data_IF_601090722974
#
_entry.id   IF_601090722974
#
_cell.length_a   1.000
_cell.length_b   1.000
_cell.length_c   1.000
_cell.angle_alpha   90.00
_cell.angle_beta   90.00
_cell.angle_gamma   90.00
#
_symmetry.space_group_name_H-M   'P 1'
#
loop_
_entity.id
_entity.type
_entity.pdbx_description
1 polymer ?
#
# COMPACT_ATOMS: atom_id res chain seq x y z
N UNK A 1 24.25 -33.48 -1.84
CA UNK A 1 23.26 -31.94 -1.69
C UNK A 1 22.24 -32.45 -3.02
N UNK A 2 22.71 -32.56 -3.85
CA UNK A 2 22.22 -32.17 -5.59
C UNK A 2 20.71 -33.25 -5.74
N UNK A 3 20.84 -34.46 -5.24
CA UNK A 3 19.66 -35.24 -5.74
C UNK A 3 18.69 -35.09 -4.39
N UNK A 4 18.97 -34.05 -2.99
CA UNK A 4 18.40 -33.77 -1.60
C UNK A 4 17.57 -32.24 -2.36
N UNK A 5 18.30 -31.41 -3.26
CA UNK A 5 17.45 -30.21 -3.35
C UNK A 5 16.90 -30.51 -5.09
N UNK A 6 16.94 -31.62 -6.17
CA UNK A 6 15.93 -31.57 -6.70
C UNK A 6 15.30 -32.61 -6.42
N UNK A 7 14.79 -33.12 -5.46
CA UNK A 7 13.96 -34.23 -5.14
C UNK A 7 12.84 -33.08 -4.01
N UNK A 8 13.21 -32.53 -3.48
CA UNK A 8 12.60 -30.60 -3.15
C UNK A 8 11.95 -30.33 -4.00
N UNK A 9 12.59 -29.78 -4.85
CA UNK A 9 12.30 -28.93 -5.72
C UNK A 9 10.79 -28.63 -6.47
N UNK A 10 10.07 -29.73 -6.62
CA UNK A 10 8.60 -29.66 -6.70
C UNK A 10 7.89 -29.30 -5.72
N UNK A 11 7.93 -29.45 -4.19
CA UNK A 11 7.05 -28.76 -3.37
C UNK A 11 7.84 -27.91 -3.10
N UNK A 12 9.00 -26.90 -3.53
CA UNK A 12 9.03 -25.88 -2.88
C UNK A 12 8.34 -24.45 -4.07
N UNK A 13 9.06 -25.15 -5.37
CA UNK A 13 8.26 -24.12 -6.55
C UNK A 13 6.49 -24.77 -6.42
N UNK A 14 5.84 -25.97 -6.24
CA UNK A 14 4.45 -25.94 -6.59
C UNK A 14 4.03 -25.42 -5.47
N UNK A 15 4.37 -25.29 -4.24
CA UNK A 15 3.74 -23.98 -2.87
C UNK A 15 3.92 -23.04 -3.58
N UNK A 16 5.28 -22.25 -4.20
CA UNK A 16 5.58 -20.78 -4.24
C UNK A 16 4.46 -20.49 -5.74
N UNK A 17 4.22 -21.35 -6.52
CA UNK A 17 3.41 -21.28 -7.77
C UNK A 17 1.73 -21.23 -7.69
N UNK A 18 1.54 -22.03 -6.53
CA UNK A 18 0.16 -22.52 -5.86
C UNK A 18 -0.37 -20.76 -4.84
N UNK A 19 0.57 -20.67 -4.34
CA UNK A 19 0.46 -19.32 -4.01
C UNK A 19 0.45 -17.51 -5.09
N UNK A 20 1.23 -18.16 -5.79
CA UNK A 20 1.67 -16.74 -6.32
C UNK A 20 -0.31 -17.38 -7.41
N UNK A 21 -0.50 -18.27 -7.98
CA UNK A 21 -1.04 -18.37 -8.85
C UNK A 21 -2.96 -18.06 -8.15
N UNK A 22 -2.76 -18.56 -6.90
CA UNK A 22 -4.25 -18.34 -6.01
C UNK A 22 -4.35 -16.90 -5.58
N UNK A 23 -3.44 -15.91 -5.67
CA UNK A 23 -3.28 -14.67 -5.36
C UNK A 23 -3.81 -13.92 -6.88
N UNK A 24 -3.41 -14.04 -8.05
CA UNK A 24 -3.30 -13.89 -9.34
C UNK A 24 -5.31 -14.31 -10.00
N UNK A 25 -5.42 -15.26 -9.40
CA UNK A 25 -6.50 -15.66 -9.91
C UNK A 25 -8.03 -15.17 -9.46
N UNK A 26 -8.04 -15.35 -7.69
CA UNK A 26 -8.77 -14.96 -6.65
C UNK A 26 -9.04 -13.52 -6.15
N UNK A 27 -7.38 -13.00 -6.62
CA UNK A 27 -7.24 -11.45 -5.75
C UNK A 27 -8.48 -10.46 -6.24
N UNK A 28 -8.97 -9.68 -5.34
CA UNK A 28 -9.26 -8.83 -5.95
C UNK A 28 -8.68 -7.41 -6.03
N UNK A 29 -7.55 -7.33 -5.81
CA UNK A 29 -6.29 -6.52 -6.18
C UNK A 29 -6.26 -6.44 -7.61
N UNK A 30 -6.35 -7.83 -8.31
CA UNK A 30 -5.82 -7.91 -9.51
C UNK A 30 -6.21 -6.71 -10.98
N UNK A 31 -7.23 -6.46 -10.76
CA UNK A 31 -7.69 -5.54 -11.32
C UNK A 31 -6.94 -4.01 -11.54
N UNK A 32 -6.63 -3.64 -10.44
CA UNK A 32 -5.76 -2.56 -10.22
C UNK A 32 -4.04 -2.94 -10.29
N UNK A 33 -3.66 -4.27 -9.73
CA UNK A 33 -2.48 -4.61 -10.32
C UNK A 33 -2.57 -4.30 -11.93
N UNK A 34 -3.44 -4.83 -12.73
CA UNK A 34 -3.30 -4.65 -14.04
C UNK A 34 -3.02 -3.35 -15.10
N UNK A 35 -3.94 -2.34 -14.47
CA UNK A 35 -3.14 -1.09 -14.76
C UNK A 35 -2.46 -0.63 -14.41
N UNK A 36 -1.13 -1.03 -14.01
CA UNK A 36 -0.01 -0.69 -13.68
C UNK A 36 1.18 -1.29 -14.14
N UNK A 37 0.88 -2.32 -14.63
CA UNK A 37 1.65 -3.60 -15.76
C UNK A 37 1.88 -2.60 -17.31
N UNK A 38 3.11 -3.56 -17.83
CA UNK A 38 2.83 -3.07 -19.39
C UNK A 38 2.10 -3.62 -19.86
N UNK A 39 1.39 -4.66 -19.71
CA UNK A 39 0.42 -5.62 -20.31
C UNK A 39 -1.11 -4.76 -20.58
N UNK A 40 -1.47 -3.70 -19.72
CA UNK A 40 -2.44 -3.03 -20.07
C UNK A 40 -1.92 -1.79 -21.36
N UNK A 41 -0.54 -1.02 -21.65
CA UNK A 41 -0.13 -0.97 -22.26
C UNK A 41 -0.03 -1.53 -23.90
N UNK A 42 0.57 -2.91 -23.81
CA UNK A 42 0.70 -3.73 -25.11
C UNK A 42 -0.85 -4.32 -25.59
N UNK A 43 -1.94 -4.68 -24.54
CA UNK A 43 -2.67 -5.30 -25.01
C UNK A 43 -4.00 -3.69 -25.11
N UNK A 44 -3.67 -2.66 -24.90
CA UNK A 44 -4.89 -1.59 -24.57
C UNK A 44 -5.80 -1.35 -24.36
N UNK A 45 -6.10 -2.44 -23.36
CA UNK A 45 -7.58 -2.82 -22.39
C UNK A 45 -7.76 -3.12 -21.22
N UNK A 46 -7.65 -2.43 -19.86
CA UNK A 46 -7.35 -3.30 -18.79
C UNK A 46 -8.35 -4.44 -18.35
N UNK A 47 -9.15 -4.66 -19.08
CA UNK A 47 -9.94 -5.86 -18.80
C UNK A 47 -9.12 -6.74 -19.52
N UNK A 48 -8.50 -6.60 -20.39
CA UNK A 48 -7.71 -7.78 -21.24
C UNK A 48 -6.34 -8.39 -20.56
N UNK A 49 -5.65 -7.46 -20.03
CA UNK A 49 -4.81 -7.56 -19.18
C UNK A 49 -5.28 -8.00 -17.97
N UNK A 50 -6.42 -7.68 -17.13
CA UNK A 50 -6.59 -8.55 -15.93
C UNK A 50 -7.15 -10.25 -16.23
N UNK A 51 -7.71 -10.66 -17.50
CA UNK A 51 -7.88 -11.42 -17.89
C UNK A 51 -6.87 -12.59 -17.76
N UNK A 52 -5.64 -11.71 -18.82
CA UNK A 52 -4.44 -12.65 -19.08
C UNK A 52 -3.66 -12.95 -17.64
N UNK A 53 -3.55 -11.93 -16.67
CA UNK A 53 -2.83 -12.29 -15.30
C UNK A 53 -3.85 -13.36 -14.85
N UNK A 54 -5.37 -13.49 -14.80
CA UNK A 54 -5.73 -14.71 -13.87
C UNK A 54 -5.58 -15.85 -14.75
N UNK A 55 -5.70 -16.02 -16.56
CA UNK A 55 -5.15 -16.96 -17.18
C UNK A 55 -3.86 -17.64 -16.65
N UNK A 56 -2.26 -16.60 -16.21
CA UNK A 56 -1.46 -17.00 -16.03
C UNK A 56 -1.68 -17.55 -14.51
N UNK A 57 -2.57 -16.72 -13.37
CA UNK A 57 -2.76 -17.69 -12.02
C UNK A 57 -2.95 -18.63 -12.11
N UNK A 58 -4.26 -19.37 -13.32
CA UNK A 58 -4.71 -20.49 -13.55
C UNK A 58 -3.91 -21.97 -13.76
N UNK A 59 -2.74 -21.43 -15.31
CA UNK A 59 -1.78 -21.77 -15.31
C UNK A 59 -0.74 -21.99 -14.02
N UNK A 60 -0.18 -21.10 -13.81
CA UNK A 60 0.78 -21.48 -12.57
C UNK A 60 0.18 -22.72 -11.18
N UNK A 61 -1.85 -22.18 -11.09
CA UNK A 61 -1.84 -23.38 -10.69
C UNK A 61 -1.95 -24.70 -10.85
N UNK A 62 -2.26 -24.92 -12.36
CA UNK A 62 -1.91 -26.36 -13.13
C UNK A 62 -0.95 -26.80 -13.06
N UNK A 63 0.53 -26.19 -13.00
CA UNK A 63 1.65 -26.47 -12.76
C UNK A 63 2.11 -26.78 -11.68
N UNK A 64 1.84 -26.11 -10.08
CA UNK A 64 1.29 -26.42 -9.30
C UNK A 64 0.83 -27.79 -8.82
N UNK A 65 -0.09 -28.27 -9.28
CA UNK A 65 -0.80 -29.04 -8.88
C UNK A 65 -0.11 -30.63 -9.56
N UNK A 66 0.61 -30.23 -11.04
CA UNK A 66 1.03 -31.10 -11.36
C UNK A 66 2.30 -31.55 -10.84
N UNK A 67 3.51 -30.59 -10.10
CA UNK A 67 4.61 -30.73 -9.32
C UNK A 67 4.33 -31.14 -7.99
N UNK A 68 3.02 -31.58 -7.54
CA UNK A 68 2.94 -31.79 -6.13
C UNK A 68 2.27 -33.01 -6.37
N UNK A 69 1.34 -33.59 -7.29
CA UNK A 69 0.78 -34.96 -8.00
C UNK A 69 1.79 -36.03 -8.44
N UNK A 70 2.63 -35.27 -9.04
CA UNK A 70 3.38 -36.28 -10.00
C UNK A 70 5.08 -35.72 -10.14
N UNK A 71 5.82 -35.64 -9.33
CA UNK A 71 7.44 -35.06 -8.98
C UNK A 71 8.04 -35.63 -9.36
N UNK A 72 7.92 -36.53 -9.94
CA UNK A 72 8.91 -37.47 -10.94
C UNK A 72 9.01 -37.36 -12.32
N UNK A 73 7.67 -36.54 -12.82
CA UNK A 73 7.36 -36.00 -13.90
C UNK A 73 8.06 -35.29 -14.73
N UNK A 74 8.87 -35.49 -15.70
CA UNK A 74 9.90 -34.49 -16.45
C UNK A 74 8.71 -33.16 -16.97
N UNK A 75 7.81 -33.28 -17.46
CA UNK A 75 6.84 -32.37 -18.22
C UNK A 75 6.60 -31.18 -17.10
N UNK A 76 6.02 -31.28 -16.11
CA UNK A 76 6.04 -30.24 -15.40
C UNK A 76 7.26 -29.37 -14.73
N UNK A 77 8.37 -30.16 -14.74
CA UNK A 77 9.17 -29.55 -14.37
C UNK A 77 9.87 -28.63 -15.58
N UNK A 78 9.97 -28.75 -16.96
CA UNK A 78 10.20 -28.55 -17.69
C UNK A 78 8.93 -27.24 -18.10
N UNK A 79 7.92 -27.67 -18.25
CA UNK A 79 6.65 -26.00 -18.20
C UNK A 79 7.12 -25.49 -17.18
N UNK A 80 7.07 -25.31 -16.14
CA UNK A 80 7.40 -24.78 -14.74
C UNK A 80 9.02 -24.04 -15.13
N UNK A 81 9.99 -24.35 -15.93
CA UNK A 81 11.28 -23.33 -16.06
C UNK A 81 10.81 -22.44 -17.27
N UNK A 82 10.29 -23.16 -18.28
CA UNK A 82 9.49 -22.44 -19.50
C UNK A 82 9.15 -21.22 -19.00
N UNK A 83 8.01 -21.67 -17.75
CA UNK A 83 7.53 -20.09 -17.54
C UNK A 83 8.36 -19.67 -16.81
N UNK A 84 9.21 -20.05 -16.34
CA UNK A 84 10.11 -19.01 -15.64
C UNK A 84 10.74 -18.07 -16.22
N UNK A 85 11.34 -18.88 -17.53
CA UNK A 85 12.17 -18.16 -18.84
C UNK A 85 11.35 -16.82 -19.01
N UNK A 86 9.73 -17.17 -19.31
CA UNK A 86 8.99 -16.54 -20.06
C UNK A 86 8.66 -15.24 -18.84
N UNK A 87 8.69 -15.46 -17.78
CA UNK A 87 8.71 -14.30 -17.10
C UNK A 87 9.76 -13.19 -17.04
N UNK A 88 11.21 -14.04 -16.81
CA UNK A 88 12.51 -13.54 -16.97
C UNK A 88 12.41 -12.06 -18.10
N UNK A 89 12.19 -12.98 -19.80
CA UNK A 89 11.52 -12.38 -20.87
C UNK A 89 11.00 -11.48 -20.42
N UNK A 90 9.79 -11.14 -20.27
CA UNK A 90 8.94 -10.71 -19.91
C UNK A 90 9.46 -9.11 -18.65
N UNK A 91 10.26 -9.67 -17.67
CA UNK A 91 10.59 -8.45 -16.82
C UNK A 91 11.48 -7.45 -17.57
N UNK A 92 12.80 -8.35 -18.85
CA UNK A 92 13.38 -7.89 -19.27
C UNK A 92 12.82 -6.63 -20.15
N UNK A 93 12.03 -7.21 -20.83
CA UNK A 93 10.78 -6.32 -21.87
C UNK A 93 10.58 -5.10 -20.99
N UNK A 94 9.69 -5.58 -20.25
CA UNK A 94 9.09 -4.49 -19.14
C UNK A 94 9.83 -3.26 -18.68
N UNK A 95 11.50 -3.86 -18.09
CA UNK A 95 12.19 -2.72 -17.87
C UNK A 95 13.24 -2.00 -18.75
N UNK A 96 12.84 -2.73 -19.73
CA UNK A 96 13.56 -1.78 -21.21
C UNK A 96 12.30 -0.75 -21.44
N UNK A 97 11.04 -1.09 -21.58
CA UNK A 97 10.42 -0.23 -22.07
C UNK A 97 9.12 0.76 -21.08
N UNK A 98 8.95 0.18 -19.96
CA UNK A 98 8.82 1.32 -18.91
C UNK A 98 9.17 0.77 -17.56
N UNK A 99 10.16 1.39 -17.35
CA UNK A 99 11.27 0.93 -15.51
C UNK A 99 10.44 1.46 -14.59
N UNK A 100 9.65 2.11 -14.47
CA UNK A 100 8.63 2.44 -13.59
C UNK A 100 7.29 1.70 -13.39
N UNK A 101 6.75 0.52 -14.45
CA UNK A 101 5.97 0.01 -14.14
C UNK A 101 6.26 -1.28 -13.31
N UNK A 102 5.19 -1.54 -12.28
CA UNK A 102 5.00 -3.36 -11.66
C UNK A 102 4.94 -4.39 -12.70
N UNK A 103 5.75 -4.89 -12.20
CA UNK A 103 5.97 -6.49 -12.83
C UNK A 103 4.68 -7.30 -13.08
N UNK A 104 3.57 -7.01 -12.31
CA UNK A 104 2.38 -7.74 -11.93
C UNK A 104 2.15 -9.30 -11.68
N UNK A 105 3.44 -9.86 -12.05
CA UNK A 105 4.16 -10.92 -11.65
C UNK A 105 4.04 -11.23 -9.86
N UNK A 106 4.37 -10.53 -8.91
CA UNK A 106 4.14 -10.44 -7.91
C UNK A 106 2.35 -10.04 -7.44
N UNK A 107 1.85 -11.15 -6.69
CA UNK A 107 0.48 -10.06 -6.35
C UNK A 107 0.30 -9.41 -5.43
N UNK A 108 1.36 -8.55 -4.82
CA UNK A 108 1.76 -7.66 -4.13
C UNK A 108 1.90 -6.40 -3.70
N UNK A 109 3.07 -6.26 -5.03
CA UNK A 109 4.06 -5.06 -5.32
C UNK A 109 3.73 -4.09 -6.08
N UNK A 110 3.56 -3.05 -5.71
CA UNK A 110 3.29 -1.69 -6.95
C UNK A 110 4.25 -1.24 -7.24
N UNK A 111 5.77 -1.56 -7.24
CA UNK A 111 6.92 -1.15 -7.29
C UNK A 111 7.76 -1.50 -8.05
N UNK A 112 8.66 -0.35 -9.09
CA UNK A 112 9.67 -0.56 -10.08
C UNK A 112 10.14 -1.94 -10.40
N UNK A 113 10.23 -2.80 -11.52
CA UNK A 113 11.18 -3.33 -11.73
C UNK A 113 12.18 -3.41 -11.18
N UNK A 114 12.66 -4.65 -10.09
CA UNK A 114 14.54 -4.56 -9.80
C UNK A 114 14.70 -5.95 -9.34
N UNK A 115 16.02 -5.72 -9.05
CA UNK A 115 16.87 -6.87 -8.85
C UNK A 115 16.52 -8.03 -8.53
N UNK A 116 15.30 -7.98 -7.37
CA UNK A 116 14.40 -8.85 -6.84
C UNK A 116 13.37 -10.05 -7.46
N UNK A 117 12.94 -8.87 -8.27
CA UNK A 117 11.95 -9.50 -9.65
C UNK A 117 13.06 -10.31 -10.35
N UNK A 118 13.60 -10.21 -11.15
CA UNK A 118 14.91 -11.00 -11.58
C UNK A 118 15.43 -12.05 -11.00
N UNK A 119 15.70 -11.72 -9.51
CA UNK A 119 16.28 -13.19 -8.94
C UNK A 119 14.87 -14.00 -8.61
N UNK A 120 14.15 -13.81 -8.17
CA UNK A 120 12.65 -14.71 -8.17
C UNK A 120 12.28 -15.21 -9.54
N UNK A 121 12.30 -14.43 -10.41
CA UNK A 121 12.32 -15.32 -11.84
C UNK A 121 13.18 -16.71 -11.97
N UNK A 122 14.41 -16.25 -11.62
CA UNK A 122 15.57 -17.00 -11.65
C UNK A 122 15.18 -18.17 -10.73
N UNK A 123 14.90 -18.16 -10.03
CA UNK A 123 14.92 -19.25 -8.74
C UNK A 123 13.74 -20.20 -9.64
N UNK A 124 12.32 -19.56 -9.84
CA UNK A 124 11.75 -20.39 -10.53
C UNK A 124 12.02 -21.34 -11.81
N UNK A 125 12.82 -20.80 -12.53
CA UNK A 125 13.57 -21.29 -13.88
C UNK A 125 14.58 -22.24 -13.41
N UNK A 126 15.58 -22.08 -12.08
CA UNK A 126 16.14 -23.10 -11.57
C UNK A 126 15.45 -24.09 -10.76
N UNK A 127 14.92 -23.85 -9.87
CA UNK A 127 13.58 -24.53 -8.99
C UNK A 127 12.99 -25.53 -10.43
N UNK A 128 12.23 -25.22 -11.37
CA UNK A 128 11.38 -25.71 -12.49
C UNK A 128 12.82 -26.84 -13.17
N UNK A 129 14.16 -26.22 -13.61
CA UNK A 129 15.34 -27.24 -13.55
C UNK A 129 15.65 -28.54 -12.99
N UNK A 130 15.86 -28.24 -11.51
CA UNK A 130 16.15 -29.13 -10.72
C UNK A 130 15.10 -29.95 -10.60
N UNK A 131 13.63 -29.58 -10.74
CA UNK A 131 12.79 -30.40 -10.57
C UNK A 131 12.37 -31.49 -11.94
N UNK A 132 12.71 -31.37 -12.95
CA UNK A 132 12.84 -31.60 -14.05
C UNK A 132 13.59 -33.10 -14.20
N UNK A 133 15.21 -32.43 -13.34
CA UNK A 133 16.01 -33.62 -12.75
C UNK A 133 15.51 -34.45 -11.77
N UNK A 134 14.21 -34.29 -11.05
CA UNK A 134 14.40 -35.29 -9.67
C UNK A 134 13.54 -36.48 -10.21
N UNK A 135 14.35 -37.67 -9.19
CA UNK A 135 14.45 -38.89 -9.75
C UNK A 135 13.32 -39.59 -8.62
N UNK A 136 12.68 -38.75 -7.92
CA UNK A 136 11.92 -39.21 -6.47
C UNK A 136 11.22 -38.51 -5.63
N UNK A 137 10.13 -38.64 -5.66
CA UNK A 137 9.07 -37.96 -4.55
C UNK A 137 9.25 -37.50 -3.95
N UNK A 138 9.07 -36.17 -3.59
CA UNK A 138 9.43 -34.87 -2.28
C UNK A 138 9.32 -35.99 -0.94
N UNK A 139 7.93 -36.80 -0.83
CA UNK A 139 7.78 -37.43 0.45
C UNK A 139 7.91 -38.43 0.54
N UNK A 140 8.95 -38.99 0.08
CA UNK A 140 10.09 -40.27 -0.30
C UNK A 140 11.19 -39.93 0.42
N UNK A 141 11.59 -38.68 -0.17
CA UNK A 141 12.85 -37.72 0.72
C UNK A 141 12.94 -37.17 1.71
N UNK A 142 11.37 -36.74 1.96
CA UNK A 142 11.40 -36.45 3.73
C UNK A 142 11.32 -37.65 4.80
N UNK A 143 11.02 -38.48 4.15
CA UNK A 143 10.80 -39.61 4.94
C UNK A 143 12.32 -40.55 4.87
N UNK A 144 12.83 -40.11 4.26
CA UNK A 144 14.87 -40.74 3.82
C UNK A 144 15.48 -40.08 4.94
N UNK A 145 15.21 -38.54 4.71
CA UNK A 145 16.32 -37.64 5.16
C UNK A 145 15.84 -36.60 6.00
N UNK A 146 14.83 -36.44 7.37
CA UNK A 146 14.31 -36.09 7.77
C UNK A 146 14.63 -33.86 8.05
N UNK A 147 15.77 -34.37 8.82
CA UNK A 147 17.07 -33.53 8.99
C UNK A 147 17.86 -32.95 8.14
N UNK A 148 17.94 -33.17 6.74
CA UNK A 148 18.28 -32.94 5.91
C UNK A 148 17.36 -31.76 4.78
N UNK A 149 16.24 -32.58 4.87
CA UNK A 149 15.10 -31.42 4.25
C UNK A 149 14.41 -30.80 5.15
N UNK A 150 14.45 -30.64 6.55
CA UNK A 150 14.07 -30.15 7.30
C UNK A 150 15.01 -28.49 6.68
N UNK A 151 16.05 -28.28 6.83
CA UNK A 151 17.03 -27.48 6.56
C UNK A 151 17.44 -26.96 5.35
N UNK A 152 17.04 -28.08 4.51
CA UNK A 152 16.85 -27.54 2.73
C UNK A 152 15.36 -26.64 2.72
N UNK A 153 14.55 -26.85 3.50
CA UNK A 153 12.86 -26.32 3.28
C UNK A 153 13.09 -25.01 4.12
N UNK A 154 14.01 -24.88 4.91
CA UNK A 154 14.08 -24.05 6.06
C UNK A 154 15.01 -22.95 5.53
N UNK A 155 15.84 -23.03 4.79
CA UNK A 155 16.93 -22.57 3.88
C UNK A 155 15.53 -21.44 2.79
N UNK A 156 15.24 -22.52 2.11
CA UNK A 156 14.05 -22.23 0.91
C UNK A 156 13.36 -21.14 1.60
N UNK A 157 12.63 -21.86 2.86
CA UNK A 157 11.56 -20.62 3.47
C UNK A 157 12.01 -19.17 3.47
N UNK A 158 13.65 -19.03 4.19
CA UNK A 158 14.19 -18.08 4.27
C UNK A 158 14.45 -17.34 3.27
N UNK A 159 15.18 -17.76 2.06
CA UNK A 159 15.29 -16.84 0.93
C UNK A 159 13.89 -16.34 0.24
N UNK A 160 13.40 -17.47 0.25
CA UNK A 160 11.81 -16.94 -0.46
C UNK A 160 10.81 -15.84 0.46
N UNK A 161 11.28 -15.86 1.47
CA UNK A 161 10.82 -14.80 2.65
C UNK A 161 11.58 -13.59 2.53
N UNK A 162 12.79 -13.52 2.26
CA UNK A 162 13.57 -12.22 1.69
C UNK A 162 13.68 -11.52 0.11
N UNK A 163 12.91 -12.69 -0.43
CA UNK A 163 13.07 -11.73 -1.67
C UNK A 163 11.06 -11.42 -1.91
N UNK A 164 10.42 -11.56 -0.82
CA UNK A 164 8.90 -10.91 -0.55
C UNK A 164 9.43 -9.67 -0.77
N UNK A 165 9.19 -8.27 -0.88
CA UNK A 165 9.08 -6.73 -0.19
C UNK A 165 8.12 -6.91 0.86
N UNK A 166 7.47 -7.72 1.30
CA UNK A 166 6.36 -7.86 2.57
C UNK A 166 7.34 -7.90 3.38
N UNK A 167 8.02 -8.41 4.08
CA UNK A 167 8.64 -9.00 4.99
C UNK A 167 9.10 -7.64 5.81
N UNK A 168 8.85 -6.22 5.21
CA UNK A 168 9.26 -4.92 5.94
C UNK A 168 7.71 -4.37 6.45
N UNK A 169 6.70 -4.62 5.86
CA UNK A 169 5.26 -4.39 5.63
C UNK A 169 4.48 -5.27 6.61
N UNK A 170 4.83 -6.64 6.92
CA UNK A 170 4.22 -7.77 7.23
C UNK A 170 4.71 -7.96 8.68
N UNK A 171 6.27 -7.93 8.89
CA UNK A 171 6.78 -8.04 10.04
C UNK A 171 7.70 -6.60 10.50
N UNK A 172 8.30 -5.95 9.65
CA UNK A 172 8.77 -4.47 10.66
C UNK A 172 8.11 -3.67 11.21
N UNK A 173 6.53 -3.38 10.49
CA UNK A 173 5.88 -2.80 10.79
C UNK A 173 5.02 -2.96 12.19
N UNK A 174 4.52 -4.13 12.41
CA UNK A 174 4.01 -4.66 13.97
C UNK A 174 5.04 -4.91 14.54
N UNK A 175 6.90 -4.50 14.11
CA UNK A 175 7.74 -4.67 15.19
C UNK A 175 7.94 -3.34 15.63
N UNK A 176 7.83 -2.12 14.42
CA UNK A 176 8.21 -0.87 15.18
C UNK A 176 7.01 -0.32 15.34
N UNK A 177 5.95 -0.62 15.24
CA UNK A 177 4.47 -0.22 16.05
C UNK A 177 4.78 -1.06 17.75
N UNK A 178 4.99 -2.05 18.03
CA UNK A 178 5.35 -2.49 18.87
C UNK A 178 6.53 -2.16 19.78
N UNK A 179 7.96 -1.68 18.95
CA UNK A 179 8.92 -0.71 19.66
C UNK A 179 8.44 0.71 19.94
N UNK A 180 7.96 1.41 19.41
CA UNK A 180 7.45 2.84 19.16
C UNK A 180 6.09 2.67 20.73
N UNK A 181 5.33 1.41 21.07
CA UNK A 181 5.04 1.05 22.10
C UNK A 181 5.30 0.98 23.32
N UNK A 182 6.73 0.20 23.06
CA UNK A 182 7.26 -0.53 24.61
C UNK A 182 8.27 0.67 24.71
N UNK A 183 9.19 1.08 23.55
CA UNK A 183 10.56 2.04 23.80
C UNK A 183 10.24 3.44 23.61
N UNK A 184 8.88 4.34 24.22
CA UNK A 184 8.39 5.51 23.18
C UNK A 184 8.48 5.88 21.75
N UNK A 185 7.79 7.21 21.49
CA UNK A 185 8.79 7.42 20.68
C UNK A 185 10.06 7.61 20.14
N UNK A 186 10.87 7.52 19.19
CA UNK A 186 12.33 8.18 18.91
C UNK A 186 12.74 9.49 18.64
N UNK A 187 11.56 10.52 18.49
CA UNK A 187 11.40 12.13 18.83
C UNK A 187 12.15 12.28 20.47
N UNK A 188 12.27 12.66 20.34
CA UNK A 188 13.14 13.62 22.00
C UNK A 188 11.62 14.22 22.00
N UNK A 189 10.68 13.48 23.35
CA UNK A 189 8.86 14.39 23.50
C UNK A 189 10.00 15.43 24.76
N UNK A 190 10.54 16.29 24.37
CA UNK A 190 10.64 17.88 25.31
C UNK A 190 9.89 18.37 25.45
N UNK A 191 9.23 18.48 26.73
CA UNK A 191 8.96 19.24 27.43
C UNK A 191 9.31 20.78 26.86
N UNK A 192 8.32 21.24 26.08
CA UNK A 192 8.77 22.88 26.17
C UNK A 192 9.11 22.87 23.75
N UNK A 193 9.36 21.51 23.21
CA UNK A 193 8.91 21.98 21.64
C UNK A 193 7.28 21.86 21.18
N UNK A 194 7.09 22.94 21.35
CA UNK A 194 5.78 23.43 20.71
C UNK A 194 5.62 23.09 19.28
N UNK A 195 4.31 22.67 18.74
CA UNK A 195 4.06 21.54 17.46
C UNK A 195 4.20 23.36 16.67
N UNK A 196 5.00 23.30 15.66
CA UNK A 196 4.85 24.20 14.54
C UNK A 196 3.34 24.67 14.09
N UNK A 197 2.99 26.14 14.37
CA UNK A 197 2.09 26.48 13.74
C UNK A 197 1.59 26.09 12.14
N UNK A 198 2.84 26.08 11.93
CA UNK A 198 2.16 25.21 10.11
C UNK A 198 2.14 24.06 10.10
N UNK A 199 2.32 23.14 11.23
CA UNK A 199 1.89 21.26 11.23
C UNK A 199 0.74 21.96 12.08
N UNK A 200 0.29 22.77 12.99
CA UNK A 200 -1.36 22.86 13.12
C UNK A 200 -1.92 23.26 12.19
N UNK A 201 -1.52 24.51 11.47
CA UNK A 201 -2.85 25.05 10.26
C UNK A 201 -3.06 23.70 9.21
N UNK A 202 -1.41 22.58 9.08
CA UNK A 202 -1.91 21.61 7.99
C UNK A 202 -2.43 20.69 8.63
N UNK A 203 -2.95 20.05 9.36
CA UNK A 203 -3.03 19.37 10.64
C UNK A 203 -4.82 19.58 10.57
N UNK A 204 -5.42 21.22 10.57
CA UNK A 204 -6.88 21.79 10.53
C UNK A 204 -7.17 21.47 9.59
N UNK A 205 -6.71 22.21 8.24
CA UNK A 205 -7.22 22.01 7.25
C UNK A 205 -7.81 20.81 6.73
N UNK A 206 -7.21 19.66 7.28
CA UNK A 206 -7.02 18.45 6.75
C UNK A 206 -8.42 17.64 7.97
N UNK A 207 -8.91 18.19 8.72
CA UNK A 207 -10.24 17.90 9.63
C UNK A 207 -11.11 18.62 9.34
N UNK A 208 -12.31 17.77 9.42
CA UNK A 208 -13.73 17.79 9.79
C UNK A 208 -14.24 19.48 10.20
N UNK A 209 -13.32 20.35 11.02
CA UNK A 209 -13.87 21.35 11.56
C UNK A 209 -13.68 22.23 10.67
N UNK A 210 -12.44 22.15 9.81
CA UNK A 210 -12.37 22.79 8.38
C UNK A 210 -13.07 23.02 7.45
N UNK A 211 -13.09 21.65 7.44
CA UNK A 211 -14.63 21.28 5.92
C UNK A 211 -15.86 21.43 5.98
N UNK A 212 -16.16 21.81 7.61
CA UNK A 212 -17.43 22.10 7.69
C UNK A 212 -17.54 23.96 7.88
N UNK A 213 -16.32 24.66 8.05
CA UNK A 213 -15.87 26.11 8.11
C UNK A 213 -15.62 26.94 6.48
N UNK A 214 -14.44 26.17 6.11
CA UNK A 214 -13.99 26.04 4.46
C UNK A 214 -15.16 27.13 3.76
N UNK A 215 -16.71 26.70 3.59
CA UNK A 215 -17.21 28.00 2.83
C UNK A 215 -17.31 28.91 3.32
N UNK A 216 -17.27 29.06 4.39
CA UNK A 216 -17.33 30.63 4.79
C UNK A 216 -15.91 31.16 5.18
N UNK A 217 -15.03 30.81 4.99
CA UNK A 217 -13.27 31.38 5.24
C UNK A 217 -13.35 31.96 3.88
N UNK A 218 -12.88 32.77 3.46
CA UNK A 218 -12.15 33.37 2.52
C UNK A 218 -10.69 33.88 2.77
N UNK A 219 -10.02 34.39 3.40
CA UNK A 219 -8.19 34.28 3.48
C UNK A 219 -7.64 32.73 3.69
N UNK A 220 -6.11 33.66 3.63
CA UNK A 220 -5.25 32.66 4.83
C UNK A 220 -5.09 32.58 5.90
N UNK A 221 -4.39 31.80 6.70
CA UNK A 221 -4.04 32.37 8.42
C UNK A 221 -4.19 33.90 8.06
N UNK A 222 -4.61 34.51 9.30
CA UNK A 222 -4.36 36.13 9.50
C UNK A 222 -3.37 35.96 10.76
N UNK A 223 -3.96 35.08 11.75
CA UNK A 223 -3.17 35.63 13.11
C UNK A 223 -3.14 34.13 13.35
N UNK A 224 -2.58 34.05 14.56
CA UNK A 224 -2.75 33.48 15.72
C UNK A 224 -2.12 33.66 16.91
N UNK A 225 -2.63 32.67 18.30
CA UNK A 225 -2.01 33.11 19.66
C UNK A 225 -2.16 31.52 20.15
N UNK A 226 -1.87 31.38 21.39
CA UNK A 226 -1.34 30.68 22.29
C UNK A 226 -1.78 31.34 23.38
N UNK A 227 -3.25 30.45 24.38
CA UNK A 227 -3.40 30.87 25.55
C UNK A 227 -4.12 29.86 26.15
N UNK A 228 -3.59 30.01 27.53
CA UNK A 228 -4.29 28.81 28.27
C UNK A 228 -4.01 27.36 28.02
N UNK A 229 -3.39 26.97 27.23
CA UNK A 229 -3.22 25.62 26.35
C UNK A 229 -3.36 25.42 25.24
N UNK A 230 -4.67 26.65 24.41
CA UNK A 230 -5.24 26.22 23.43
C UNK A 230 -4.45 27.25 22.46
N UNK A 231 -4.25 26.87 21.08
CA UNK A 231 -3.51 27.45 19.85
C UNK A 231 -5.30 27.95 19.42
N UNK A 232 -5.25 29.51 19.21
CA UNK A 232 -6.37 30.16 18.73
C UNK A 232 -5.20 30.45 17.09
N UNK A 233 -6.61 30.09 15.78
CA UNK A 233 -6.12 30.47 14.29
C UNK A 233 -7.06 31.56 14.30
N UNK A 234 -6.99 32.46 13.84
CA UNK A 234 -8.20 33.52 13.24
C UNK A 234 -7.41 33.30 11.29
N UNK A 235 -8.62 33.62 10.49
CA UNK A 235 -9.14 33.74 9.05
C UNK A 235 -10.39 34.98 9.25
N UNK A 236 -10.68 35.31 8.07
CA UNK A 236 -11.20 35.80 7.73
C UNK A 236 -11.94 35.23 6.91
N UNK A 237 -13.39 35.53 6.83
CA UNK A 237 -14.66 35.19 5.68
C UNK A 237 -16.07 35.66 5.62
N UNK A 238 -16.75 35.39 5.01
CA UNK A 238 -17.84 35.93 5.12
C UNK A 238 -19.05 35.37 4.93
N UNK A 239 -19.90 35.47 5.80
CA UNK A 239 -21.18 34.67 5.61
C UNK A 239 -22.35 35.90 5.06
N UNK A 240 -23.57 34.96 4.59
CA UNK A 240 -24.83 35.69 3.56
C UNK A 240 -26.13 35.43 4.51
N UNK A 241 -26.41 36.60 4.86
CA UNK A 241 -28.40 36.08 5.25
C UNK A 241 -29.27 36.72 4.26
N UNK A 242 -30.67 37.47 5.15
CA UNK A 242 -31.65 38.01 4.85
C UNK A 242 -31.15 39.54 4.56
N UNK A 243 -30.05 39.87 5.00
CA UNK A 243 -29.60 41.37 5.03
C UNK A 243 -28.24 41.81 4.20
N UNK A 244 -27.65 40.68 3.55
CA UNK A 244 -26.42 40.82 3.13
C UNK A 244 -25.43 39.75 3.09
N UNK A 245 -24.40 40.41 2.48
CA UNK A 245 -22.94 39.06 2.80
C UNK A 245 -22.46 40.64 3.83
N UNK A 246 -21.98 39.81 4.62
CA UNK A 246 -21.30 40.38 6.21
C UNK A 246 -19.77 39.61 6.32
N UNK A 247 -19.15 40.30 6.63
CA UNK A 247 -17.34 40.06 6.95
C UNK A 247 -17.81 39.29 8.40
N UNK A 248 -16.74 38.22 8.34
CA UNK A 248 -16.85 37.33 9.45
C UNK A 248 -15.42 37.23 10.05
N UNK A 249 -14.85 36.95 11.50
CA UNK A 249 -13.68 36.45 11.81
C UNK A 249 -13.74 35.11 12.03
N UNK A 250 -13.29 34.14 11.77
CA UNK A 250 -13.35 32.38 11.97
C UNK A 250 -12.49 32.39 12.95
N UNK A 251 -12.61 31.75 14.05
CA UNK A 251 -11.81 31.61 14.76
C UNK A 251 -11.99 29.76 14.89
N UNK A 252 -10.50 29.44 14.78
CA UNK A 252 -10.19 27.79 15.53
C UNK A 252 -9.66 27.49 16.54
N UNK A 253 -9.95 27.40 17.88
CA UNK A 253 -9.23 27.07 18.77
C UNK A 253 -9.06 25.36 19.19
N UNK A 254 -8.19 25.43 18.71
CA UNK A 254 -7.14 23.72 19.39
C UNK A 254 -6.19 23.55 20.36
N UNK A 255 -6.75 22.25 21.60
CA UNK A 255 -5.93 22.25 23.11
C UNK A 255 -5.29 21.70 22.33
N UNK A 256 -3.82 22.33 22.69
CA UNK A 256 -2.63 21.93 22.86
C UNK A 256 -2.04 20.73 23.66
N UNK A 257 -2.69 20.83 24.84
CA UNK A 257 -2.54 19.84 25.83
C UNK A 257 -3.07 18.42 25.22
N UNK A 258 -3.81 17.98 24.01
CA UNK A 258 -4.44 16.79 23.89
C UNK A 258 -3.29 16.04 22.75
N UNK A 259 -3.29 14.98 22.32
CA UNK A 259 -2.76 14.33 21.36
C UNK A 259 -3.22 13.21 21.32
N UNK A 260 -2.52 12.55 20.14
CA UNK A 260 -3.48 11.48 19.13
C UNK A 260 -3.50 10.38 20.31
N UNK A 261 -2.60 9.99 21.26
CA UNK A 261 -2.23 9.00 22.28
C UNK A 261 -3.48 9.33 23.36
N UNK A 262 -3.57 10.67 23.81
CA UNK A 262 -4.70 11.11 24.55
C UNK A 262 -5.78 11.25 24.24
N UNK A 263 -6.20 11.56 23.25
CA UNK A 263 -7.64 11.23 22.59
C UNK A 263 -7.77 11.18 21.31
N UNK A 264 -8.58 9.77 21.12
CA UNK A 264 -8.83 9.90 19.79
C UNK A 264 -9.36 10.89 18.70
N UNK A 265 -10.03 12.36 19.10
CA UNK A 265 -10.36 13.31 18.24
C UNK A 265 -9.87 14.29 19.20
N UNK A 266 -8.62 15.06 18.33
CA UNK A 266 -8.53 16.77 18.84
C UNK A 266 -9.59 17.18 18.65
N UNK A 267 -10.05 18.37 20.06
CA UNK A 267 -11.18 18.79 20.39
C UNK A 267 -10.58 20.21 19.79
N UNK A 268 -11.31 20.71 17.79
CA UNK A 268 -11.35 21.62 17.53
C UNK A 268 -12.73 21.82 17.71
N UNK A 269 -12.12 23.67 18.26
CA UNK A 269 -13.56 24.58 18.71
C UNK A 269 -13.46 25.63 17.19
N UNK A 270 -14.89 25.72 16.83
CA UNK A 270 -15.13 26.58 15.76
C UNK A 270 -16.28 27.81 16.55
N UNK A 271 -15.62 29.06 16.19
CA UNK A 271 -16.30 30.33 16.37
C UNK A 271 -16.56 31.55 15.37
N UNK A 272 -17.15 32.21 14.88
CA UNK A 272 -17.64 32.98 13.77
C UNK A 272 -18.20 34.32 14.61
N UNK A 273 -17.69 35.32 14.34
CA UNK A 273 -18.10 36.36 14.99
C UNK A 273 -17.67 37.25 14.10
N UNK A 274 -19.14 37.85 13.64
CA UNK A 274 -19.40 38.71 13.12
C UNK A 274 -18.27 40.68 13.09
N UNK A 275 -17.98 41.16 12.22
CA UNK A 275 -17.15 42.10 12.49
C UNK A 275 -17.45 43.21 12.64
N UNK A 276 -18.90 43.62 12.24
CA UNK A 276 -19.81 44.72 12.41
C UNK A 276 -20.48 44.69 13.56
N UNK A 277 -20.97 43.59 14.26
CA UNK A 277 -21.85 43.39 15.68
C UNK A 277 -21.06 43.24 16.60
N UNK A 278 -19.94 42.73 16.41
CA UNK A 278 -19.03 41.89 17.55
C UNK A 278 -19.63 40.56 17.73
N UNK A 279 -20.72 40.06 17.74
CA UNK A 279 -21.66 38.71 17.68
C UNK A 279 -20.77 37.66 17.55
N UNK A 280 -21.46 36.48 18.52
CA UNK A 280 -20.97 35.31 17.89
C UNK A 280 -21.93 34.83 17.39
N UNK A 281 -21.97 33.94 16.08
CA UNK A 281 -22.59 33.70 14.66
C UNK A 281 -23.38 32.32 15.26
N UNK A 282 -24.46 32.32 14.97
CA UNK A 282 -24.74 30.84 14.90
C UNK A 282 -23.92 30.29 14.09
N UNK A 283 -24.19 28.70 14.80
CA UNK A 283 -23.58 27.83 13.98
C UNK A 283 -24.42 27.11 12.51
N UNK A 284 -25.46 27.58 12.71
CA UNK A 284 -26.60 27.12 11.36
C UNK A 284 -26.22 27.74 9.89
N UNK A 285 -25.07 28.95 10.58
CA UNK A 285 -24.53 29.55 9.21
C UNK A 285 -23.59 28.93 8.19
N UNK A 286 -22.76 27.98 9.49
CA UNK A 286 -21.97 26.81 8.74
C UNK A 286 -22.82 25.85 7.88
N UNK A 287 -23.89 25.96 7.96
CA UNK A 287 -25.08 24.47 6.91
C UNK A 287 -24.92 24.99 5.48
N UNK A 288 -24.66 24.26 4.66
CA UNK A 288 -24.26 24.79 3.29
C UNK A 288 -26.02 24.99 2.77
N UNK A 289 -25.41 26.31 2.34
CA UNK A 289 -26.69 26.70 1.10
C UNK A 289 -26.03 27.76 0.34
N UNK A 290 -26.51 27.67 -1.22
CA UNK A 290 -26.11 26.64 -2.09
C UNK A 290 -24.89 26.92 -3.29
N UNK A 291 -24.98 25.94 -4.02
CA UNK A 291 -24.17 26.12 -5.49
C UNK A 291 -23.99 26.60 -5.75
N UNK A 292 -21.97 26.81 -5.54
CA UNK A 292 -21.33 28.21 -6.34
C UNK A 292 -21.82 28.13 -7.90
N UNK A 293 -22.02 29.19 -8.30
CA UNK A 293 -22.36 29.40 -9.51
C UNK A 293 -21.50 29.31 -10.12
N UNK A 294 -21.12 28.92 -10.86
CA UNK A 294 -20.20 28.52 -12.37
C UNK A 294 -19.96 29.99 -12.90
N UNK A 295 -18.49 30.96 -12.59
CA UNK A 295 -18.26 32.19 -13.31
C UNK A 295 -18.36 31.73 -14.72
N UNK A 296 -18.86 32.49 -15.63
CA UNK A 296 -18.60 32.35 -16.94
C UNK A 296 -17.57 32.74 -17.35
N UNK A 297 -16.88 32.06 -17.87
CA UNK A 297 -15.19 32.16 -18.55
C UNK A 297 -15.35 33.00 -19.63
N UNK A 298 -14.76 33.77 -19.99
CA UNK A 298 -14.56 34.97 -21.41
C UNK A 298 -14.01 33.60 -22.18
N UNK A 299 -14.86 33.92 -23.50
CA UNK A 299 -14.47 32.36 -24.96
C UNK A 299 -13.54 33.49 -25.46
#
# INVERSE_FOLDING_TARGET
MIPLVSNLAPLVCGLLLALTGAAKLFGRQTARLAANTVLVRVLNDGRRATLALRALGGLELALAAALLAAPDALLPGIATALLGAGFTGYLAYAKATAPESSCGCSASDEGPIGARSFTRAGLVVAGGVAAAGADSAWWSEISRRPGGSALVLAAAAVLLLGLTADLDRVWLVPLRKARIRVFGNPLPSGTGERVPVAATVQLLENSLAWQTAMPVVRSALLDHWDDEGWRVLRYAGAYQDERGTHPVSVLFALDLTLSVDTSPHPAVRVSLIDEETEEVVPASVLTPVPRRTVLPLAN
#
